data_IF_979191270811
#
_entry.id   IF_979191270811
#
_cell.length_a   1.000
_cell.length_b   1.000
_cell.length_c   1.000
_cell.angle_alpha   90.00
_cell.angle_beta   90.00
_cell.angle_gamma   90.00
#
_symmetry.space_group_name_H-M   'P 1'
#
loop_
_entity.id
_entity.type
_entity.pdbx_description
1 polymer ?
#
# COMPACT_ATOMS: atom_id res chain seq x y z
N UNK A 1 31.45 37.95 -9.06
CA UNK A 1 29.95 37.80 -9.37
C UNK A 1 29.84 36.48 -10.46
N UNK A 2 30.32 35.84 -11.03
CA UNK A 2 30.36 34.76 -11.87
C UNK A 2 30.51 33.20 -11.57
N UNK A 3 31.39 33.39 -10.47
CA UNK A 3 31.62 31.75 -9.31
C UNK A 3 30.63 31.56 -8.35
N UNK A 4 29.79 32.96 -8.17
CA UNK A 4 28.41 32.93 -7.72
C UNK A 4 26.98 32.21 -7.89
N UNK A 5 27.18 32.71 -9.18
CA UNK A 5 26.10 32.04 -10.00
C UNK A 5 25.75 30.93 -10.58
N UNK A 6 27.59 30.29 -10.72
CA UNK A 6 27.57 29.02 -11.23
C UNK A 6 27.70 27.95 -9.58
N UNK A 7 27.61 28.15 -8.43
CA UNK A 7 27.31 27.41 -7.15
C UNK A 7 26.03 28.18 -7.14
N UNK A 8 25.09 28.81 -7.22
CA UNK A 8 23.47 28.96 -7.21
C UNK A 8 22.91 27.95 -8.01
N UNK A 9 23.62 28.08 -9.32
CA UNK A 9 23.16 26.79 -10.35
C UNK A 9 23.13 25.55 -10.46
N UNK A 10 24.51 24.79 -9.44
CA UNK A 10 24.52 23.62 -9.22
C UNK A 10 23.54 23.51 -8.06
N UNK A 11 23.49 24.70 -7.58
CA UNK A 11 22.76 24.04 -5.74
C UNK A 11 20.85 23.69 -6.17
N UNK A 12 20.56 24.24 -7.70
CA UNK A 12 19.06 23.90 -8.01
C UNK A 12 19.43 22.92 -8.73
N UNK A 13 20.12 22.59 -9.93
CA UNK A 13 20.42 21.79 -11.14
C UNK A 13 20.67 20.28 -10.64
N UNK A 14 21.65 19.87 -9.18
CA UNK A 14 21.69 18.69 -8.77
C UNK A 14 20.12 18.44 -8.00
N UNK A 15 20.09 19.27 -7.09
CA UNK A 15 18.77 18.44 -6.77
C UNK A 15 17.30 18.08 -7.48
N UNK A 16 17.26 19.09 -8.58
CA UNK A 16 16.33 18.84 -9.49
C UNK A 16 17.10 17.85 -10.21
N UNK A 17 17.99 17.19 -10.64
CA UNK A 17 18.44 16.25 -11.35
C UNK A 17 18.29 14.42 -10.68
N UNK A 18 18.61 15.01 -9.25
CA UNK A 18 18.42 13.63 -8.50
C UNK A 18 16.62 13.01 -8.39
N UNK A 19 16.17 14.42 -8.47
CA UNK A 19 14.79 14.31 -8.55
C UNK A 19 14.14 13.91 -9.64
N UNK A 20 14.95 13.99 -10.65
CA UNK A 20 14.35 13.66 -12.18
C UNK A 20 14.45 12.38 -12.08
N UNK A 21 15.90 11.70 -12.06
CA UNK A 21 16.75 10.73 -11.61
C UNK A 21 15.86 9.34 -10.93
N UNK A 22 15.33 10.19 -9.42
CA UNK A 22 14.28 9.33 -8.69
C UNK A 22 13.06 8.73 -9.39
N UNK A 23 12.47 9.95 -9.91
CA UNK A 23 11.06 9.41 -11.25
C UNK A 23 11.56 8.40 -11.75
N UNK A 24 12.11 8.60 -12.23
CA UNK A 24 12.79 7.64 -13.84
C UNK A 24 13.17 6.22 -12.82
N UNK A 25 13.68 6.00 -11.97
CA UNK A 25 13.90 5.23 -11.04
C UNK A 25 12.14 4.15 -11.02
N UNK A 26 11.40 5.10 -10.36
CA UNK A 26 9.89 4.72 -10.11
C UNK A 26 9.31 4.13 -11.22
N UNK A 27 9.51 4.95 -12.34
CA UNK A 27 8.54 4.96 -13.59
C UNK A 27 9.28 3.50 -14.24
N UNK A 28 10.55 3.31 -13.93
CA UNK A 28 11.09 1.94 -14.57
C UNK A 28 10.47 0.74 -14.02
N UNK A 29 10.54 0.86 -12.75
CA UNK A 29 9.95 -0.17 -11.48
C UNK A 29 8.25 -0.58 -12.03
N UNK A 30 7.23 0.74 -11.90
CA UNK A 30 6.40 0.40 -12.37
C UNK A 30 6.37 -0.24 -13.89
N UNK A 31 6.93 0.30 -15.01
CA UNK A 31 6.97 -0.42 -16.03
C UNK A 31 7.24 -1.65 -16.36
N UNK A 32 8.35 -2.13 -15.47
CA UNK A 32 8.54 -3.59 -15.42
C UNK A 32 7.42 -4.50 -14.63
N UNK A 33 7.08 -4.20 -13.43
CA UNK A 33 5.76 -4.76 -12.93
C UNK A 33 4.31 -4.61 -13.96
N UNK A 34 4.31 -4.05 -15.12
CA UNK A 34 3.36 -4.54 -16.00
C UNK A 34 2.99 -6.02 -15.87
N UNK A 35 4.37 -6.69 -16.49
CA UNK A 35 4.36 -7.94 -16.85
C UNK A 35 5.16 -8.99 -15.99
N UNK A 36 5.59 -8.25 -14.92
CA UNK A 36 6.49 -9.17 -13.67
C UNK A 36 6.18 -8.34 -12.44
N UNK A 37 6.22 -9.44 -11.64
CA UNK A 37 5.44 -9.36 -10.15
C UNK A 37 6.48 -9.26 -9.40
N UNK A 38 6.45 -8.07 -8.15
CA UNK A 38 7.21 -7.70 -7.40
C UNK A 38 7.22 -8.46 -6.13
N UNK A 39 8.64 -9.30 -6.05
CA UNK A 39 9.23 -10.64 -5.35
C UNK A 39 8.89 -9.71 -4.00
N UNK A 40 9.58 -8.66 -3.40
CA UNK A 40 9.73 -7.89 -2.13
C UNK A 40 9.25 -6.62 -2.35
N UNK A 41 8.46 -5.70 -1.32
CA UNK A 41 8.25 -3.91 -1.77
C UNK A 41 8.68 -4.07 -0.34
N UNK A 42 8.83 -2.47 -0.38
CA UNK A 42 9.22 -1.87 0.89
C UNK A 42 8.44 -2.20 2.28
N UNK A 43 7.10 -2.15 2.26
CA UNK A 43 6.60 -2.75 3.30
C UNK A 43 6.86 -3.63 4.01
N UNK A 44 7.26 -5.06 2.97
CA UNK A 44 7.60 -5.92 2.93
C UNK A 44 8.74 -6.56 4.01
N UNK A 45 10.05 -5.95 3.54
CA UNK A 45 10.90 -5.74 4.10
C UNK A 45 11.35 -5.03 5.33
N UNK A 46 10.63 -4.01 5.86
CA UNK A 46 10.27 -3.46 6.84
C UNK A 46 9.62 -4.40 7.95
N UNK A 47 8.56 -4.70 7.69
CA UNK A 47 7.97 -5.61 8.37
C UNK A 47 8.64 -6.92 8.96
N UNK A 48 9.39 -7.40 8.08
CA UNK A 48 10.61 -8.49 8.21
C UNK A 48 11.19 -8.24 9.20
N UNK A 49 11.77 -6.88 9.27
CA UNK A 49 13.01 -6.54 10.21
C UNK A 49 12.31 -6.27 11.67
N UNK A 50 11.10 -5.18 11.63
CA UNK A 50 10.44 -5.77 13.09
C UNK A 50 9.92 -6.74 13.64
N UNK A 51 9.22 -7.83 12.81
CA UNK A 51 9.53 -9.47 13.14
C UNK A 51 10.94 -9.97 13.37
N UNK A 52 11.87 -9.56 13.08
CA UNK A 52 13.07 -10.74 13.20
C UNK A 52 13.49 -9.93 14.29
N UNK A 53 13.02 -8.56 14.85
CA UNK A 53 13.86 -7.80 16.01
C UNK A 53 13.42 -9.31 17.44
N UNK A 54 12.00 -9.56 17.09
CA UNK A 54 11.48 -10.16 18.00
C UNK A 54 11.90 -11.92 17.69
N UNK A 55 12.33 -12.23 16.62
CA UNK A 55 12.35 -13.65 16.23
C UNK A 55 13.57 -13.52 15.15
N UNK A 56 14.51 -13.38 15.14
CA UNK A 56 15.63 -13.25 14.37
C UNK A 56 15.61 -13.87 13.10
N UNK A 57 15.29 -15.76 13.54
CA UNK A 57 15.03 -16.30 12.23
C UNK A 57 13.81 -15.79 11.16
N UNK A 58 12.53 -15.16 11.93
CA UNK A 58 11.21 -15.27 10.93
C UNK A 58 11.22 -14.97 9.60
N UNK A 59 10.73 -15.74 8.79
CA UNK A 59 10.47 -15.45 6.99
C UNK A 59 8.95 -15.32 6.84
N UNK A 60 9.10 -14.19 6.03
CA UNK A 60 7.48 -13.82 5.50
C UNK A 60 7.20 -15.32 4.58
N UNK A 61 5.57 -14.79 4.62
CA UNK A 61 5.16 -16.03 3.70
C UNK A 61 4.77 -15.32 2.65
N UNK A 62 5.03 -15.58 1.90
CA UNK A 62 4.48 -14.74 0.60
C UNK A 62 4.74 -15.73 -1.06
N UNK A 63 3.56 -15.97 -1.45
CA UNK A 63 3.12 -17.02 -2.25
C UNK A 63 2.22 -16.05 -3.55
N UNK A 64 2.60 -15.71 -4.90
CA UNK A 64 1.75 -15.00 -5.70
C UNK A 64 0.43 -15.42 -5.96
N UNK A 65 -0.52 -15.12 -6.50
CA UNK A 65 -1.51 -15.62 -7.03
C UNK A 65 -1.75 -14.82 -7.86
N UNK A 66 -2.05 -15.92 -9.20
CA UNK A 66 -2.88 -14.95 -10.39
C UNK A 66 -4.35 -14.20 -10.67
N UNK A 67 -4.51 -13.09 -10.92
CA UNK A 67 -5.45 -12.43 -10.80
C UNK A 67 -7.03 -13.43 -11.45
N UNK A 68 -7.05 -14.12 -12.19
CA UNK A 68 -7.93 -15.10 -12.30
C UNK A 68 -7.75 -16.43 -11.43
N UNK A 69 -7.64 -16.79 -10.42
CA UNK A 69 -7.10 -17.88 -9.03
C UNK A 69 -8.03 -17.07 -8.12
N UNK A 70 -7.63 -15.65 -7.96
CA UNK A 70 -8.49 -14.89 -7.31
C UNK A 70 -9.32 -14.94 -6.94
N UNK A 71 -10.50 -15.47 -5.79
CA UNK A 71 -11.58 -15.28 -5.58
C UNK A 71 -12.70 -13.75 -6.02
N UNK A 72 -13.60 -13.68 -6.84
CA UNK A 72 -14.23 -12.89 -7.04
C UNK A 72 -14.77 -11.99 -5.85
N UNK A 73 -15.38 -12.92 -4.65
CA UNK A 73 -16.08 -12.64 -3.25
C UNK A 73 -14.61 -11.39 -2.78
N UNK A 74 -13.69 -12.09 -2.48
CA UNK A 74 -12.29 -11.25 -1.96
C UNK A 74 -12.59 -9.54 -3.01
N UNK A 75 -11.96 -9.57 -3.94
CA UNK A 75 -12.08 -8.46 -4.88
C UNK A 75 -12.92 -7.58 -4.95
N UNK A 76 -14.15 -8.05 -5.01
CA UNK A 76 -15.43 -7.07 -4.16
C UNK A 76 -15.25 -6.63 -2.54
N UNK A 77 -14.84 -7.43 -1.69
CA UNK A 77 -15.12 -7.09 -0.71
C UNK A 77 -13.72 -6.15 -0.46
N UNK A 78 -12.56 -6.46 -0.72
CA UNK A 78 -11.58 -5.23 -0.94
C UNK A 78 -11.67 -3.93 -1.09
N UNK A 79 -12.51 -4.24 -2.55
CA UNK A 79 -12.76 -2.90 -3.19
C UNK A 79 -14.41 -2.38 -2.36
N UNK A 80 -15.43 -2.83 -1.66
CA UNK A 80 -16.36 -2.44 -1.38
C UNK A 80 -15.80 -1.35 0.06
N UNK A 81 -14.78 -2.37 1.32
CA UNK A 81 -14.53 -1.97 2.33
C UNK A 81 -12.85 -0.76 2.12
N UNK A 82 -12.26 -0.60 1.51
CA UNK A 82 -10.98 -0.32 0.84
C UNK A 82 -11.31 1.13 0.32
N UNK A 83 -12.06 1.05 -0.76
CA UNK A 83 -11.97 1.66 -1.91
C UNK A 83 -13.31 1.37 -3.04
N UNK A 84 -14.75 1.74 -2.68
CA UNK A 84 -16.01 1.38 -2.93
C UNK A 84 -15.62 2.13 -4.78
N UNK A 85 -14.89 3.10 -4.97
CA UNK A 85 -15.10 3.79 -5.90
C UNK A 85 -13.67 3.41 -6.95
N UNK A 86 -13.14 2.16 -6.69
CA UNK A 86 -11.93 2.27 -7.67
C UNK A 86 -11.86 1.61 -8.78
N UNK A 87 -12.95 1.59 -9.35
CA UNK A 87 -12.95 1.18 -10.90
C UNK A 87 -13.74 2.78 -11.53
N UNK A 88 -13.92 3.41 -11.13
CA UNK A 88 -14.11 4.79 -11.46
C UNK A 88 -13.68 5.73 -11.76
N UNK A 89 -11.94 6.08 -10.51
CA UNK A 89 -11.28 6.83 -10.13
C UNK A 89 -9.82 6.69 -11.25
N UNK A 90 -9.07 7.70 -11.44
CA UNK A 90 -7.94 7.46 -11.51
C UNK A 90 -6.59 7.40 -10.65
N UNK A 91 -7.20 6.44 -9.50
CA UNK A 91 -6.11 6.64 -8.84
C UNK A 91 -6.19 7.61 -7.57
N UNK A 92 -6.97 9.01 -7.74
CA UNK A 92 -7.13 9.71 -6.09
C UNK A 92 -8.83 9.86 -6.28
N UNK A 93 -9.76 9.56 -5.56
CA UNK A 93 -11.10 9.77 -4.98
C UNK A 93 -10.46 11.18 -4.32
N UNK A 94 -11.24 12.16 -5.33
CA UNK A 94 -11.19 13.78 -4.33
C UNK A 94 -12.67 14.00 -3.90
N UNK A 95 -13.63 13.39 -3.54
CA UNK A 95 -14.84 13.31 -3.20
C UNK A 95 -14.77 12.54 -1.85
N UNK A 96 -14.31 11.45 -1.73
CA UNK A 96 -13.89 10.37 -0.73
C UNK A 96 -12.71 11.68 0.24
N UNK A 97 -11.85 11.63 -0.78
CA UNK A 97 -10.77 12.83 0.06
C UNK A 97 -11.18 14.06 1.06
N UNK A 98 -11.80 14.36 0.19
CA UNK A 98 -13.30 15.68 0.75
C UNK A 98 -13.62 15.53 2.18
N UNK A 99 -14.56 14.23 2.02
CA UNK A 99 -15.76 13.93 3.19
C UNK A 99 -14.65 13.20 3.94
N UNK A 100 -13.63 12.94 4.15
CA UNK A 100 -12.96 12.38 4.87
C UNK A 100 -12.57 13.36 5.70
N UNK A 101 -11.63 14.38 4.90
CA UNK A 101 -11.60 15.55 5.88
C UNK A 101 -12.32 16.27 6.78
N UNK A 102 -13.39 16.71 6.09
CA UNK A 102 -14.42 17.45 6.85
C UNK A 102 -15.06 16.40 8.39
N UNK A 103 -14.90 15.00 8.12
CA UNK A 103 -15.39 14.43 9.25
C UNK A 103 -14.66 14.51 9.52
N UNK A 104 -12.70 14.25 9.91
CA UNK A 104 -11.81 14.27 10.93
C UNK A 104 -11.70 16.07 11.67
N UNK A 105 -11.99 16.68 10.93
CA UNK A 105 -11.94 18.11 11.63
C UNK A 105 -13.15 17.75 12.44
N UNK A 106 -14.28 17.86 11.79
CA UNK A 106 -15.59 17.61 12.76
C UNK A 106 -15.18 17.01 13.90
N UNK A 107 -14.70 15.98 14.18
CA UNK A 107 -14.28 14.92 15.26
C UNK A 107 -12.93 15.24 15.48
N UNK A 108 -12.53 16.69 14.98
CA UNK A 108 -10.96 16.61 15.65
C UNK A 108 -9.88 15.67 16.06
N UNK A 109 -10.09 14.46 14.88
CA UNK A 109 -9.44 13.32 15.33
C UNK A 109 -9.26 12.02 13.86
N UNK A 110 -8.33 11.93 13.24
CA UNK A 110 -8.77 11.01 12.23
C UNK A 110 -9.49 9.89 12.83
N UNK A 111 -11.00 9.66 12.10
CA UNK A 111 -11.59 8.91 11.98
C UNK A 111 -11.82 8.30 10.85
N UNK A 112 -11.87 8.78 9.87
CA UNK A 112 -12.25 8.04 8.30
C UNK A 112 -10.49 8.44 7.23
N UNK A 113 -10.29 6.94 6.74
CA UNK A 113 -9.37 7.38 5.57
C UNK A 113 -10.04 7.78 4.08
N UNK A 114 -9.08 8.51 3.55
CA UNK A 114 -9.79 8.87 2.19
C UNK A 114 -8.56 8.43 1.37
N UNK A 115 -8.10 7.28 1.62
CA UNK A 115 -6.47 7.08 0.30
C UNK A 115 -7.06 5.38 -0.46
N UNK A 116 -7.28 5.78 -1.63
CA UNK A 116 -7.61 4.52 -2.19
C UNK A 116 -6.20 3.33 -2.50
N UNK A 117 -6.92 2.72 -3.26
CA UNK A 117 -6.24 1.02 -3.36
C UNK A 117 -5.25 1.40 -4.26
N UNK A 118 -4.98 2.03 -5.08
CA UNK A 118 -3.84 2.82 -5.80
C UNK A 118 -2.56 3.65 -4.76
N UNK A 119 -3.26 4.25 -4.22
CA UNK A 119 -2.41 4.74 -3.16
C UNK A 119 -1.68 4.57 -2.50
N UNK A 120 -2.47 3.07 -1.30
CA UNK A 120 -2.03 2.33 -0.32
C UNK A 120 -0.86 1.52 -1.20
N UNK A 121 -1.76 1.03 -2.90
CA UNK A 121 -0.26 0.35 -3.18
C UNK A 121 1.21 0.91 -3.71
N UNK A 122 0.90 1.95 -4.01
CA UNK A 122 1.87 2.62 -4.02
C UNK A 122 2.84 3.19 -2.82
N UNK A 123 1.99 3.67 -1.78
CA UNK A 123 3.21 3.52 -0.58
C UNK A 123 3.74 2.33 0.12
N UNK A 124 2.86 1.00 -0.18
CA UNK A 124 2.84 -0.30 -0.08
C UNK A 124 4.54 -0.88 -0.61
N UNK A 125 4.78 -0.35 -2.25
CA UNK A 125 6.07 -1.05 -3.14
C UNK A 125 7.05 0.17 -3.04
N UNK A 126 7.09 1.38 -2.60
CA UNK A 126 8.28 1.99 -2.81
C UNK A 126 8.44 2.98 -1.41
N UNK A 127 7.70 3.27 -0.43
CA UNK A 127 7.56 4.19 0.19
C UNK A 127 7.86 3.71 1.53
N UNK A 128 8.51 4.50 2.57
CA UNK A 128 8.59 3.90 3.96
C UNK A 128 7.28 5.02 4.39
N UNK A 129 6.91 4.27 5.79
CA UNK A 129 5.96 4.65 6.57
C UNK A 129 6.09 5.71 7.30
N UNK A 130 6.95 6.53 6.93
CA UNK A 130 7.43 8.04 7.63
C UNK A 130 6.54 9.01 6.96
N UNK A 131 5.57 9.91 7.98
CA UNK A 131 4.88 10.86 7.87
C UNK A 131 4.97 11.89 7.53
N UNK A 132 5.50 12.23 6.00
CA UNK A 132 6.00 13.64 5.54
C UNK A 132 5.19 14.25 4.54
N UNK A 133 5.18 15.13 4.50
CA UNK A 133 4.54 15.96 3.23
C UNK A 133 4.98 15.54 2.18
N UNK A 134 6.44 15.66 2.26
CA UNK A 134 6.94 15.44 0.73
C UNK A 134 6.52 13.64 0.60
N UNK A 135 7.01 13.07 1.41
CA UNK A 135 6.09 11.70 0.87
C UNK A 135 4.78 11.45 0.49
N UNK A 136 4.07 12.06 1.60
CA UNK A 136 2.85 12.10 0.72
C UNK A 136 2.42 12.60 -0.79
N UNK A 137 3.85 13.34 -1.03
CA UNK A 137 3.75 14.17 -2.48
C UNK A 137 4.16 12.82 -3.59
N UNK A 138 5.20 12.18 -3.36
CA UNK A 138 5.92 10.88 -3.48
C UNK A 138 4.76 9.91 -4.10
N UNK A 139 3.80 9.57 -2.79
CA UNK A 139 3.10 8.78 -2.89
C UNK A 139 2.08 9.39 -4.04
N UNK A 140 1.50 10.60 -4.57
CA UNK A 140 0.67 10.88 -5.62
C UNK A 140 1.73 10.55 -7.40
N UNK A 141 2.04 11.46 -7.20
CA UNK A 141 3.26 11.33 -8.11
C UNK A 141 2.99 9.66 -8.58
N UNK A 142 3.67 8.75 -8.10
CA UNK A 142 3.54 7.15 -8.15
C UNK A 142 2.57 6.70 -8.45
N UNK A 143 1.14 7.13 -7.61
CA UNK A 143 0.18 6.67 -8.04
C UNK A 143 -0.32 7.30 -9.08
N UNK A 144 -0.12 8.08 -10.01
CA UNK A 144 -0.35 8.48 -10.96
C UNK A 144 0.34 7.81 -12.39
N UNK A 145 1.55 7.00 -11.86
CA UNK A 145 2.26 6.53 -12.91
C UNK A 145 1.48 5.25 -12.70
N UNK A 146 1.51 4.53 -11.30
CA UNK A 146 0.79 3.29 -11.43
C UNK A 146 -0.69 3.13 -12.37
N UNK A 147 -1.81 4.54 -12.59
CA UNK A 147 -3.01 4.80 -13.27
C UNK A 147 -2.76 4.25 -14.32
N UNK A 148 -1.58 5.26 -15.00
CA UNK A 148 -1.47 5.51 -16.12
C UNK A 148 -0.54 4.26 -17.14
N UNK A 149 0.07 3.72 -16.17
CA UNK A 149 0.59 2.37 -16.96
C UNK A 149 0.18 0.93 -16.88
N UNK A 150 -0.67 0.78 -16.12
CA UNK A 150 -1.60 -0.36 -15.33
C UNK A 150 -3.11 -0.20 -15.53
N UNK A 151 -3.84 -1.09 -15.87
CA UNK A 151 -5.17 -1.25 -15.63
C UNK A 151 -5.39 -1.56 -14.44
N UNK A 152 -7.09 -1.37 -14.01
CA UNK A 152 -7.38 -1.69 -12.66
C UNK A 152 -7.31 -3.38 -12.29
N UNK A 153 -7.09 -4.25 -13.37
CA UNK A 153 -6.91 -5.34 -12.86
C UNK A 153 -5.61 -5.47 -12.44
N UNK A 154 -4.72 -5.32 -13.21
CA UNK A 154 -2.93 -5.33 -12.77
C UNK A 154 -2.96 -4.85 -11.65
N UNK A 155 -3.06 -3.36 -11.37
CA UNK A 155 -3.08 -2.53 -9.97
C UNK A 155 -3.79 -3.53 -8.86
N UNK A 156 -5.21 -4.22 -8.88
CA UNK A 156 -6.08 -5.10 -7.89
C UNK A 156 -5.10 -6.40 -7.71
N UNK A 157 -4.48 -7.26 -8.61
CA UNK A 157 -3.73 -8.18 -8.83
C UNK A 157 -2.63 -7.79 -7.65
N UNK A 158 -1.68 -6.73 -7.92
CA UNK A 158 -0.50 -6.77 -7.27
C UNK A 158 -0.74 -6.69 -5.08
N UNK A 159 -1.58 -5.20 -5.54
CA UNK A 159 -2.23 -4.76 -4.85
C UNK A 159 -2.63 -6.13 -3.42
N UNK A 160 -3.61 -6.76 -3.88
CA UNK A 160 -4.44 -8.13 -2.76
C UNK A 160 -3.13 -9.28 -3.09
N UNK A 161 -2.15 -9.09 -3.67
CA UNK A 161 -0.48 -10.09 -3.51
C UNK A 161 0.60 -9.33 -2.54
N UNK A 162 0.52 -8.22 -2.75
CA UNK A 162 1.26 -7.49 -1.61
C UNK A 162 0.90 -6.48 -0.12
N UNK A 163 -0.14 -6.54 -0.08
CA UNK A 163 -1.09 -6.48 1.06
C UNK A 163 -0.97 -7.23 2.40
N UNK A 164 -0.78 -7.21 3.75
CA UNK A 164 -0.42 -8.30 4.36
C UNK A 164 -1.95 -8.58 5.26
N UNK A 165 -2.33 -9.78 4.85
CA UNK A 165 -3.08 -9.99 5.68
C UNK A 165 -3.16 -11.36 7.17
N UNK A 166 -2.52 -11.17 7.02
CA UNK A 166 -2.17 -11.52 8.92
C UNK A 166 -0.40 -11.89 8.95
N UNK A 167 -0.34 -11.56 10.24
CA UNK A 167 1.45 -11.29 10.53
C UNK A 167 2.67 -11.86 9.75
N UNK A 168 3.43 -11.30 8.70
CA UNK A 168 4.41 -11.76 8.02
C UNK A 168 3.85 -12.98 6.69
N UNK A 169 2.22 -12.63 6.44
CA UNK A 169 1.70 -13.41 5.70
C UNK A 169 1.01 -12.22 4.45
N UNK A 170 1.48 -12.35 3.18
CA UNK A 170 1.26 -11.96 1.97
C UNK A 170 0.88 -13.01 0.91
N UNK A 171 0.24 -12.19 0.11
CA UNK A 171 -1.04 -13.12 -1.05
C UNK A 171 -1.70 -13.89 -0.19
N UNK A 172 -3.13 -14.25 -1.27
CA UNK A 172 -4.34 -14.44 -0.50
C UNK A 172 -4.10 -16.05 -0.57
N UNK A 173 -3.63 -17.07 -0.85
CA UNK A 173 -3.21 -18.69 -1.18
C UNK A 173 -3.21 -18.75 0.19
N UNK A 174 -2.61 -17.88 1.47
CA UNK A 174 -2.69 -18.26 2.48
C UNK A 174 -3.64 -17.53 3.84
N UNK A 175 -4.48 -17.22 3.01
CA UNK A 175 -5.95 -16.88 4.07
C UNK A 175 -6.75 -17.93 4.02
N UNK A 176 -6.70 -18.70 3.05
CA UNK A 176 -7.40 -20.12 2.79
C UNK A 176 -6.91 -20.95 4.38
N UNK A 177 -6.16 -20.92 4.57
CA UNK A 177 -5.36 -21.61 6.08
C UNK A 177 -5.40 -20.84 7.25
N UNK A 178 -5.72 -19.54 6.86
CA UNK A 178 -6.13 -18.38 8.34
C UNK A 178 -7.40 -18.54 8.70
N UNK A 179 -7.80 -18.47 7.75
CA UNK A 179 -9.92 -18.42 8.04
C UNK A 179 -10.34 -19.37 8.72
N UNK A 180 -9.56 -20.80 8.15
CA UNK A 180 -10.28 -22.06 8.34
C UNK A 180 -9.59 -22.63 10.03
N UNK A 181 -9.37 -21.34 10.79
CA UNK A 181 -9.08 -21.59 12.33
C UNK A 181 -10.44 -22.34 12.28
N UNK A 182 -11.27 -23.23 12.93
CA UNK A 182 -12.36 -23.65 13.23
C UNK A 182 -12.55 -22.60 14.27
N UNK A 183 -13.85 -21.21 14.46
CA UNK A 183 -14.22 -20.89 15.54
C UNK A 183 -14.54 -22.06 16.47
N UNK A 184 -14.62 -22.28 17.54
CA UNK A 184 -14.64 -22.99 18.98
C UNK A 184 -16.12 -22.71 18.95
N UNK A 185 -17.00 -24.03 19.43
CA UNK A 185 -18.70 -23.89 19.32
C UNK A 185 -18.49 -23.09 20.47
N UNK A 186 -19.71 -21.95 20.64
CA UNK A 186 -19.88 -21.08 21.53
C UNK A 186 -19.86 -22.17 22.79
N UNK A 187 -19.88 -23.14 23.38
CA UNK A 187 -20.09 -23.85 24.09
C UNK A 187 -18.48 -24.54 24.72
N UNK A 188 -17.71 -23.67 24.00
CA UNK A 188 -16.28 -24.14 24.19
C UNK A 188 -15.66 -22.29 24.69
N UNK A 189 -16.16 -21.70 24.48
CA UNK A 189 -15.48 -20.45 25.14
C UNK A 189 -16.07 -20.28 26.40
N UNK A 190 -14.72 -19.71 27.51
CA UNK A 190 -14.69 -19.70 28.36
C UNK A 190 -15.64 -18.48 28.76
N UNK A 191 -17.02 -18.87 29.47
CA UNK A 191 -18.07 -17.94 30.03
C UNK A 191 -17.05 -16.79 30.97
N UNK A 192 -17.34 -15.34 29.81
CA UNK A 192 -16.78 -14.18 31.04
C UNK A 192 -17.60 -14.42 31.99
N UNK A 193 -17.04 -13.70 33.30
CA UNK A 193 -17.43 -13.46 34.24
C UNK A 193 -18.12 -12.27 34.04
N UNK A 194 -19.26 -12.16 34.66
CA UNK A 194 -20.44 -10.66 34.45
C UNK A 194 -19.65 -9.70 35.12
N UNK A 195 -19.74 -8.45 34.82
CA UNK A 195 -18.71 -7.53 35.65
C UNK A 195 -19.91 -7.54 36.55
N UNK A 196 -19.65 -6.74 38.16
CA UNK A 196 -20.60 -6.37 38.79
C UNK A 196 -21.17 -4.94 38.58
#
# INVERSE_FOLDING_TARGET
MKLFGRILFWLVLVPLLLFTLLQAYYLAHVWWWIDHNPTSTSFMRQQLSVLQEKKPDFQLKHKWVPYNRISNHLKRAVIASEDDGFVDHEGVDWEAMQAAYEKNQKKGKVVSGGSTITQQLAKNLFLSPDRSYFRKGEELIITYMLEKCMDKQRILEIYLNVVEWGVGVFGQRLLHKIIFIPVPPISALPRQPGWP
#
